data_IF_801109401074
#
_entry.id   IF_801109401074
#
_cell.length_a   1.000
_cell.length_b   1.000
_cell.length_c   1.000
_cell.angle_alpha   90.00
_cell.angle_beta   90.00
_cell.angle_gamma   90.00
#
_symmetry.space_group_name_H-M   'P 1'
#
loop_
_entity.id
_entity.type
_entity.pdbx_description
1 polymer ?
#
# COMPACT_ATOMS: atom_id res chain seq x y z
N UNK A 1 8.09 -2.01 18.08
CA UNK A 1 7.45 -1.28 17.03
C UNK A 1 8.59 -1.60 15.24
N UNK A 2 8.14 -2.69 15.43
CA UNK A 2 9.66 -2.92 14.59
C UNK A 2 8.57 -3.79 12.60
N UNK A 3 7.49 -4.32 13.38
CA UNK A 3 6.96 -5.18 12.49
C UNK A 3 6.60 -4.55 10.35
N UNK A 4 6.32 -3.26 10.52
CA UNK A 4 6.13 -2.05 8.96
C UNK A 4 7.42 -1.91 8.59
N UNK A 5 8.77 -2.34 8.88
CA UNK A 5 9.81 -1.89 8.58
C UNK A 5 10.69 -2.52 7.58
N UNK A 6 11.57 -2.31 6.66
CA UNK A 6 12.81 -2.44 5.58
C UNK A 6 13.35 -3.81 6.29
N UNK A 7 13.90 -3.65 7.44
CA UNK A 7 15.02 -4.23 8.45
C UNK A 7 13.60 -5.50 8.89
N UNK A 8 12.47 -5.40 9.14
CA UNK A 8 11.53 -6.65 9.51
C UNK A 8 11.37 -7.54 8.30
N UNK A 9 11.10 -7.16 6.99
CA UNK A 9 10.93 -7.58 5.70
C UNK A 9 12.48 -8.56 5.30
N UNK A 10 13.51 -7.86 5.32
CA UNK A 10 14.80 -8.28 4.95
C UNK A 10 15.41 -9.45 6.02
N UNK A 11 14.88 -9.07 7.28
CA UNK A 11 15.47 -9.99 8.54
C UNK A 11 14.39 -11.75 8.19
N UNK A 12 13.57 -11.73 8.33
CA UNK A 12 12.51 -12.43 8.41
C UNK A 12 11.44 -11.92 7.66
N UNK A 13 11.62 -12.41 6.12
CA UNK A 13 10.30 -12.29 4.94
C UNK A 13 9.03 -12.94 5.41
N UNK A 14 9.37 -14.57 6.08
CA UNK A 14 8.34 -15.53 7.09
C UNK A 14 7.40 -14.79 7.82
N UNK A 15 8.07 -14.38 8.89
CA UNK A 15 7.39 -13.68 9.81
C UNK A 15 6.58 -12.33 9.60
N UNK A 16 7.53 -11.17 8.84
CA UNK A 16 7.03 -9.79 8.27
C UNK A 16 5.47 -10.37 7.58
N UNK A 17 5.48 -11.30 6.45
CA UNK A 17 4.17 -11.27 5.79
C UNK A 17 3.04 -12.43 6.44
N UNK A 18 3.55 -12.84 7.94
CA UNK A 18 2.45 -13.53 8.34
C UNK A 18 1.45 -13.12 9.54
N UNK A 19 2.74 -11.83 10.02
CA UNK A 19 1.93 -11.29 10.76
C UNK A 19 1.38 -9.59 10.16
N UNK A 20 1.84 -9.01 9.00
CA UNK A 20 1.30 -8.17 8.25
C UNK A 20 -0.28 -8.76 7.88
N UNK A 21 -0.17 -9.67 7.34
CA UNK A 21 -1.30 -10.44 6.44
C UNK A 21 -2.55 -9.79 7.10
N UNK A 22 -2.75 -10.27 8.13
CA UNK A 22 -3.88 -10.05 9.21
C UNK A 22 -4.32 -8.14 8.74
N UNK A 23 -3.41 -7.36 9.19
CA UNK A 23 -3.69 -5.89 8.68
C UNK A 23 -3.82 -5.62 7.50
N UNK A 24 -3.01 -6.19 7.01
CA UNK A 24 -3.15 -5.57 5.16
C UNK A 24 -4.68 -6.33 4.71
N UNK A 25 -4.93 -7.32 5.28
CA UNK A 25 -6.69 -8.08 4.56
C UNK A 25 -7.29 -7.22 5.46
N UNK A 26 -7.61 -6.79 6.48
CA UNK A 26 -8.70 -6.05 6.66
C UNK A 26 -8.48 -4.49 6.28
N UNK A 27 -7.45 -3.85 5.75
CA UNK A 27 -7.35 -2.61 5.53
C UNK A 27 -7.89 -2.92 3.78
N UNK A 28 -7.85 -3.63 3.38
CA UNK A 28 -7.92 -4.29 1.71
C UNK A 28 -9.57 -4.33 1.43
N UNK A 29 -9.88 -4.84 2.50
CA UNK A 29 -11.20 -4.86 2.47
C UNK A 29 -12.49 -4.15 3.22
N UNK A 30 -11.87 -3.27 3.62
CA UNK A 30 -12.37 -1.59 4.27
C UNK A 30 -13.53 -0.73 2.89
N UNK A 31 -14.43 -0.23 3.19
CA UNK A 31 -15.32 0.32 2.40
C UNK A 31 -15.40 1.59 2.96
N UNK A 32 -15.40 3.22 1.76
CA UNK A 32 -14.95 4.38 2.12
C UNK A 32 -16.15 4.94 3.28
N UNK A 33 -15.72 5.72 4.32
CA UNK A 33 -17.04 6.14 4.47
C UNK A 33 -17.04 7.63 3.96
N UNK A 34 -18.45 8.88 4.86
CA UNK A 34 -18.64 9.81 4.59
C UNK A 34 -17.93 10.59 4.30
N UNK A 35 -16.66 10.72 5.29
CA UNK A 35 -15.56 11.29 4.70
C UNK A 35 -14.98 11.20 3.74
N UNK A 36 -14.41 10.74 3.16
CA UNK A 36 -14.01 10.00 2.02
C UNK A 36 -14.67 10.38 0.62
N UNK A 37 -15.96 10.84 0.76
CA UNK A 37 -16.81 10.90 0.07
C UNK A 37 -16.93 12.21 -0.05
N UNK A 38 -17.15 12.78 0.73
CA UNK A 38 -17.12 14.16 0.97
C UNK A 38 -15.88 15.33 -0.03
N UNK A 39 -14.75 14.59 0.78
CA UNK A 39 -12.86 14.88 0.20
C UNK A 39 -13.71 14.91 -1.82
N UNK A 40 -14.13 14.12 -1.74
CA UNK A 40 -14.63 13.57 -3.53
C UNK A 40 -15.24 14.33 -4.31
N UNK A 41 -16.06 15.12 -3.65
CA UNK A 41 -16.88 16.03 -3.71
C UNK A 41 -16.42 17.14 -3.51
N UNK A 42 -15.56 17.93 -2.85
CA UNK A 42 -15.40 19.29 -2.76
C UNK A 42 -14.27 19.35 -3.69
N UNK A 43 -13.48 17.90 -4.21
CA UNK A 43 -12.43 17.73 -5.64
C UNK A 43 -13.40 17.89 -6.75
N UNK A 44 -14.32 16.99 -6.51
CA UNK A 44 -15.40 17.69 -7.93
C UNK A 44 -16.12 18.68 -8.24
N UNK A 45 -16.27 19.22 -7.14
CA UNK A 45 -16.68 21.00 -7.56
C UNK A 45 -15.44 21.61 -7.61
N UNK A 46 -14.08 21.15 -7.73
CA UNK A 46 -13.24 22.27 -7.49
C UNK A 46 -12.51 22.92 -6.41
N UNK A 47 -12.88 22.51 -5.33
CA UNK A 47 -12.87 23.50 -3.89
C UNK A 47 -11.58 23.10 -3.33
N UNK A 48 -11.05 21.55 -3.98
CA UNK A 48 -9.82 20.79 -3.14
C UNK A 48 -9.39 20.69 -4.52
N UNK A 49 -7.68 21.38 -4.97
CA UNK A 49 -6.92 20.47 -5.45
C UNK A 49 -7.14 18.84 -5.82
N UNK A 50 -6.68 18.30 -4.89
CA UNK A 50 -6.74 17.06 -4.88
C UNK A 50 -6.64 16.64 -3.71
N UNK A 51 -5.98 15.53 -3.24
CA UNK A 51 -5.95 14.87 -1.51
C UNK A 51 -4.20 14.13 -1.74
N UNK A 52 -4.04 14.55 -0.51
CA UNK A 52 -2.20 13.53 -0.07
C UNK A 52 -2.70 12.75 1.15
N UNK A 53 -2.33 11.38 0.96
CA UNK A 53 -2.52 10.56 1.69
C UNK A 53 -1.68 9.85 2.74
N UNK A 54 -1.52 10.02 3.92
CA UNK A 54 -0.29 8.90 4.05
C UNK A 54 -1.22 7.42 4.54
N UNK A 55 -2.60 6.92 3.84
CA UNK A 55 -2.77 5.82 4.04
C UNK A 55 -2.64 5.18 2.61
N UNK A 56 -2.42 3.68 3.06
CA UNK A 56 -2.68 3.02 1.93
C UNK A 56 -3.67 1.75 1.38
N UNK A 57 -5.05 2.27 2.06
CA UNK A 57 -6.53 1.31 1.92
C UNK A 57 -6.83 1.82 0.15
N UNK A 58 -6.89 2.92 -0.39
CA UNK A 58 -7.09 3.39 -1.70
C UNK A 58 -8.78 3.69 -1.25
N UNK A 59 -9.00 3.75 -0.37
CA UNK A 59 -10.36 4.36 -0.06
C UNK A 59 -10.83 5.81 -0.35
N UNK A 60 -9.73 6.60 -0.55
CA UNK A 60 -10.11 8.13 -1.59
C UNK A 60 -9.84 7.68 -3.20
N UNK A 61 -9.85 6.97 -3.13
CA UNK A 61 -10.00 6.41 -4.99
C UNK A 61 -11.29 5.83 -5.21
N UNK A 62 -11.66 4.83 -3.99
CA UNK A 62 -13.00 3.82 -4.20
C UNK A 62 -13.95 4.85 -3.77
N UNK A 63 -13.68 5.95 -2.99
CA UNK A 63 -14.71 6.68 -2.79
C UNK A 63 -14.95 7.83 -4.30
N UNK A 64 -14.21 7.68 -4.87
CA UNK A 64 -14.48 8.46 -6.48
C UNK A 64 -13.17 9.65 -6.48
N UNK A 65 -12.13 10.38 -5.81
CA UNK A 65 -11.38 10.91 -5.60
C UNK A 65 -10.73 10.77 -7.01
N UNK A 66 -10.24 11.51 -7.84
CA UNK A 66 -9.45 11.56 -8.92
C UNK A 66 -7.68 11.91 -8.59
N UNK A 67 -7.41 12.78 -7.90
CA UNK A 67 -6.13 13.50 -7.48
C UNK A 67 -5.76 13.29 -6.54
N UNK A 68 -5.28 12.15 -6.34
CA UNK A 68 -4.52 11.34 -4.65
C UNK A 68 -3.28 10.84 -4.89
N UNK A 69 -2.41 11.56 -4.22
CA UNK A 69 -1.20 11.52 -3.96
C UNK A 69 -0.79 10.93 -2.62
N UNK A 70 -0.21 9.28 -3.19
CA UNK A 70 -0.04 8.23 -1.85
C UNK A 70 1.01 8.09 -1.27
N UNK A 71 1.30 9.19 -0.55
CA UNK A 71 2.94 9.52 -0.03
C UNK A 71 3.06 8.35 0.99
N UNK A 72 2.88 7.17 1.34
CA UNK A 72 3.20 6.05 1.39
C UNK A 72 2.82 4.78 1.12
N UNK A 73 2.77 4.89 -0.61
CA UNK A 73 2.49 3.97 -1.23
C UNK A 73 1.13 3.20 -1.15
N UNK A 74 0.54 2.04 -1.63
CA UNK A 74 -0.42 1.29 -1.37
C UNK A 74 -0.44 -0.30 -1.12
N UNK A 75 -1.90 -0.97 -1.15
CA UNK A 75 -1.56 -2.17 -0.59
C UNK A 75 -2.38 -2.96 -1.82
N UNK A 76 -2.75 -2.50 -3.30
CA UNK A 76 -2.98 -2.91 -4.09
C UNK A 76 -2.08 -4.14 -4.94
N UNK A 77 -0.94 -4.29 -4.57
CA UNK A 77 0.24 -4.75 -5.39
C UNK A 77 1.51 -4.68 -4.82
N UNK A 78 2.25 -5.80 -5.08
CA UNK A 78 3.85 -5.96 -4.64
C UNK A 78 4.33 -6.35 -5.66
N UNK A 79 5.06 -6.14 -5.58
CA UNK A 79 6.72 -6.32 -6.65
C UNK A 79 7.71 -7.47 -6.13
N UNK A 80 8.95 -7.72 -6.86
CA UNK A 80 9.56 -8.62 -7.60
C UNK A 80 11.30 -7.68 -7.32
N UNK A 81 11.83 -7.40 -6.13
CA UNK A 81 13.25 -6.21 -6.14
C UNK A 81 14.62 -7.44 -6.70
N UNK A 82 13.83 -8.69 -6.94
CA UNK A 82 15.00 -9.36 -7.68
C UNK A 82 15.07 -9.27 -9.30
N UNK A 83 13.42 -9.11 -9.76
CA UNK A 83 13.04 -9.79 -11.06
C UNK A 83 12.26 -7.86 -11.74
N UNK A 84 12.00 -7.48 -10.77
CA UNK A 84 10.86 -6.12 -11.35
C UNK A 84 9.50 -6.78 -11.24
N UNK A 85 8.88 -8.48 -11.19
CA UNK A 85 8.17 -8.90 -11.57
C UNK A 85 7.22 -8.40 -10.79
N UNK A 86 5.86 -7.83 -10.71
CA UNK A 86 4.57 -6.93 -10.27
C UNK A 86 3.32 -8.18 -10.30
N UNK A 87 2.62 -8.24 -9.07
CA UNK A 87 1.37 -8.95 -9.22
C UNK A 87 0.62 -8.41 -8.24
N UNK A 88 -0.79 -8.58 -7.80
CA UNK A 88 -2.15 -8.03 -7.04
C UNK A 88 -1.42 -8.22 -5.80
N UNK A 89 -1.95 -7.66 -4.40
CA UNK A 89 -1.49 -7.87 -3.01
C UNK A 89 -3.20 -8.83 -3.15
N UNK A 90 -3.83 -9.15 -3.28
CA UNK A 90 -4.79 -10.32 -2.67
C UNK A 90 -5.00 -11.37 -2.90
N UNK A 91 -4.18 -12.37 -4.38
CA UNK A 91 -3.39 -13.55 -4.41
C UNK A 91 -2.65 -13.92 -3.08
N UNK A 92 -1.55 -13.02 -2.84
CA UNK A 92 -0.11 -13.32 -1.68
C UNK A 92 -1.02 -13.01 -0.67
N UNK A 93 -1.57 -12.06 0.12
CA UNK A 93 -2.62 -12.36 1.04
C UNK A 93 -3.39 -13.62 1.02
N UNK A 94 -4.14 -14.43 0.10
CA UNK A 94 -4.59 -15.81 0.25
C UNK A 94 -3.35 -16.74 0.63
N UNK A 95 -2.33 -16.65 -0.38
CA UNK A 95 -1.12 -17.41 -0.16
C UNK A 95 -0.97 -17.76 1.36
N UNK A 96 -0.50 -16.15 1.94
CA UNK A 96 -0.13 -16.75 3.33
C UNK A 96 -1.06 -16.95 4.24
N UNK A 97 -2.09 -16.77 4.22
CA UNK A 97 -3.48 -16.98 5.24
C UNK A 97 -3.57 -18.78 5.67
N UNK A 98 -2.90 -18.88 4.13
CA UNK A 98 -3.06 -21.09 3.91
C UNK A 98 -1.47 -21.41 4.44
N UNK A 99 -1.22 -20.24 5.30
CA UNK A 99 0.47 -20.86 5.80
C UNK A 99 1.59 -20.75 4.78
N UNK A 100 1.07 -20.53 3.77
CA UNK A 100 2.63 -20.74 2.53
C UNK A 100 3.33 -19.27 2.85
N UNK A 101 4.14 -18.77 3.48
CA UNK A 101 4.55 -17.24 3.48
C UNK A 101 6.30 -17.69 3.46
N UNK A 102 7.15 -16.64 3.14
CA UNK A 102 6.98 -15.79 2.59
C UNK A 102 6.31 -15.85 1.04
N UNK A 103 5.46 -15.27 0.15
CA UNK A 103 5.32 -15.07 -0.87
C UNK A 103 6.27 -15.05 -1.98
N UNK A 104 6.56 -16.02 -2.97
CA UNK A 104 8.01 -15.95 -3.87
C UNK A 104 7.78 -15.79 -5.15
N UNK A 105 8.22 -15.18 -5.69
CA UNK A 105 8.23 -15.00 -7.59
C UNK A 105 8.67 -16.30 -7.79
N UNK A 106 8.12 -15.98 -9.11
CA UNK A 106 9.12 -17.38 -10.42
C UNK A 106 10.24 -16.87 -10.32
N UNK A 107 11.14 -16.47 -9.76
CA UNK A 107 12.89 -16.17 -10.18
C UNK A 107 13.53 -16.33 -8.70
N UNK A 108 12.64 -16.72 -7.48
CA UNK A 108 12.80 -17.19 -6.49
C UNK A 108 12.84 -16.22 -4.85
N UNK A 109 12.97 -14.94 -5.63
CA UNK A 109 12.90 -13.89 -5.05
C UNK A 109 11.78 -13.47 -3.95
N UNK A 110 11.48 -12.53 -3.46
CA UNK A 110 10.27 -12.53 -2.03
C UNK A 110 9.55 -11.16 -2.80
N UNK A 111 8.15 -11.39 -3.02
CA UNK A 111 7.16 -10.10 -3.41
C UNK A 111 7.70 -9.52 -2.11
N UNK A 112 7.75 -8.02 -2.17
CA UNK A 112 7.30 -6.72 -1.24
C UNK A 112 6.31 -6.05 -1.50
N UNK A 113 6.14 -5.75 -0.72
CA UNK A 113 4.19 -4.79 -0.67
C UNK A 113 4.62 -3.81 -1.18
N UNK A 114 3.94 -2.79 -2.07
CA UNK A 114 3.75 -1.49 -2.83
C UNK A 114 3.69 -0.28 -1.24
N UNK A 115 4.25 -0.61 -0.40
CA UNK A 115 3.42 0.27 0.59
C UNK A 115 5.47 0.96 0.93
N UNK A 116 5.38 1.91 0.99
CA UNK A 116 6.29 2.48 1.58
C UNK A 116 6.69 1.95 3.55
N UNK A 117 7.64 1.05 3.61
CA UNK A 117 7.90 0.05 5.06
C UNK A 117 8.71 2.04 6.31
N UNK A 118 8.81 1.66 7.33
CA UNK A 118 10.07 2.03 7.80
C UNK A 118 11.16 2.17 7.73
N UNK A 119 11.69 2.93 6.86
CA UNK A 119 13.28 2.95 6.55
C UNK A 119 13.06 3.41 5.10
N UNK A 120 11.95 3.08 4.61
CA UNK A 120 12.03 3.20 2.83
C UNK A 120 12.12 5.20 2.67
N UNK A 121 13.17 5.29 1.77
CA UNK A 121 12.37 6.43 1.35
C UNK A 121 11.03 7.05 0.58
N UNK A 122 10.91 8.20 0.64
CA UNK A 122 9.89 8.83 0.37
C UNK A 122 9.36 8.91 -0.84
N UNK A 123 8.48 8.17 -1.55
CA UNK A 123 8.17 7.86 -3.09
C UNK A 123 7.54 9.18 -3.90
N UNK A 124 7.83 9.54 -5.08
CA UNK A 124 7.79 10.72 -6.17
C UNK A 124 6.60 11.78 -5.46
N UNK A 125 5.67 10.84 -4.84
CA UNK A 125 4.01 11.25 -4.56
C UNK A 125 4.26 12.26 -3.66
N UNK A 126 5.22 12.05 -3.07
CA UNK A 126 5.90 13.22 -1.63
C UNK A 126 6.06 14.13 -2.34
N UNK A 127 7.21 14.14 -3.31
CA UNK A 127 7.71 16.05 -4.05
C UNK A 127 6.60 16.44 -4.64
N UNK A 128 5.98 15.66 -5.18
CA UNK A 128 4.47 16.51 -5.62
C UNK A 128 3.65 16.61 -4.79
N UNK A 129 3.27 16.39 -3.77
CA UNK A 129 2.93 16.84 -2.70
C UNK A 129 3.41 18.37 -2.14
N UNK A 130 4.69 18.12 -2.11
CA UNK A 130 5.21 19.28 -0.95
C UNK A 130 5.61 20.81 -1.77
N UNK A 131 5.51 20.48 -3.32
CA UNK A 131 4.76 21.73 -4.59
C UNK A 131 3.60 22.09 -4.38
N UNK A 132 2.70 21.34 -3.91
CA UNK A 132 1.24 21.93 -3.67
C UNK A 132 1.49 22.99 -2.05
N UNK A 133 2.03 23.22 -1.28
CA UNK A 133 1.82 23.79 -0.45
C UNK A 133 2.80 25.62 -0.56
#
# INVERSE_FOLDING_TARGET
MELLSRSALSRNPANFWTRSEPIFREMSTAQPNPCHYALARLEEKGLIRGIVTQNIDSLHQLAGSKSVLEVHGHLRSAHCPGCGAHTDMRPLLDQVAKGDSPPRCSCGGVFRPDVVLFEDPLPDAFHVAWQWA
#
